data_IF_074121276091
#
_entry.id   IF_074121276091
#
_cell.length_a   1.000
_cell.length_b   1.000
_cell.length_c   1.000
_cell.angle_alpha   90.00
_cell.angle_beta   90.00
_cell.angle_gamma   90.00
#
_symmetry.space_group_name_H-M   'P 1'
#
loop_
_entity.id
_entity.type
_entity.pdbx_description
1 polymer ?
#
# COMPACT_ATOMS: atom_id res chain seq x y z
N UNK A 1 -3.14 -17.24 6.29
CA UNK A 1 -3.26 -16.55 5.19
C UNK A 1 -3.38 -14.95 6.14
N UNK A 2 -2.44 -14.17 5.33
CA UNK A 2 -2.43 -12.79 5.81
C UNK A 2 -3.05 -11.69 5.65
N UNK A 3 -3.73 -11.36 4.46
CA UNK A 3 -4.90 -10.86 4.44
C UNK A 3 -6.32 -11.46 3.56
N UNK A 4 -7.19 -11.45 4.61
CA UNK A 4 -8.49 -11.62 4.17
C UNK A 4 -9.21 -10.49 4.12
N UNK A 5 -8.89 -9.87 4.68
CA UNK A 5 -9.77 -8.66 4.67
C UNK A 5 -9.33 -7.29 3.99
N UNK A 6 -9.66 -6.46 3.25
CA UNK A 6 -8.76 -5.60 2.27
C UNK A 6 -9.36 -4.40 2.02
N UNK A 7 -9.23 -3.05 2.28
CA UNK A 7 -9.82 -1.48 1.79
C UNK A 7 -9.13 -0.99 1.12
N UNK A 8 -9.63 -0.74 -0.32
CA UNK A 8 -9.57 -0.23 -1.27
C UNK A 8 -10.00 1.22 -1.00
N UNK A 9 -8.91 2.04 -1.47
CA UNK A 9 -9.32 3.46 -1.12
C UNK A 9 -9.18 4.26 -2.62
N UNK A 10 -10.16 5.23 -3.16
CA UNK A 10 -10.49 5.17 -4.22
C UNK A 10 -11.31 6.94 -4.29
N UNK A 11 -10.46 7.51 -5.93
CA UNK A 11 -10.95 8.99 -5.83
C UNK A 11 -11.35 9.20 -7.22
N UNK A 12 -11.34 8.44 -7.86
CA UNK A 12 -11.81 8.11 -9.77
C UNK A 12 -10.62 8.30 -10.00
N UNK A 13 -9.42 8.65 -9.69
CA UNK A 13 -8.11 8.94 -10.78
C UNK A 13 -8.07 7.72 -11.29
N UNK A 14 -6.70 7.61 -12.10
CA UNK A 14 -5.85 6.40 -13.09
C UNK A 14 -5.40 5.69 -12.12
N UNK A 15 -4.82 6.04 -10.99
CA UNK A 15 -4.35 5.69 -10.21
C UNK A 15 -4.87 4.69 -9.23
N UNK A 16 -6.55 5.74 -8.78
CA UNK A 16 -7.33 4.20 -8.06
C UNK A 16 -7.74 3.46 -8.82
N UNK A 17 -7.87 3.43 -10.33
CA UNK A 17 -7.73 2.66 -11.01
C UNK A 17 -6.88 1.18 -11.11
N UNK A 18 -5.71 1.75 -11.03
CA UNK A 18 -4.76 1.01 -11.38
C UNK A 18 -4.99 0.40 -9.52
N UNK A 19 -5.17 0.77 -8.71
CA UNK A 19 -5.23 0.11 -6.97
C UNK A 19 -6.56 -0.88 -7.39
N UNK A 20 -7.80 -0.44 -8.05
CA UNK A 20 -8.43 -1.89 -8.24
C UNK A 20 -8.20 -2.62 -8.76
N UNK A 21 -7.52 -2.77 -9.67
CA UNK A 21 -6.81 -4.12 -10.65
C UNK A 21 -5.79 -4.67 -9.40
N UNK A 22 -5.22 -4.20 -8.52
CA UNK A 22 -4.46 -5.24 -7.74
C UNK A 22 -5.46 -5.63 -6.58
N UNK A 23 -6.71 -4.77 -6.15
CA UNK A 23 -7.79 -5.06 -5.33
C UNK A 23 -8.43 -6.59 -5.55
N UNK A 24 -8.50 -6.38 -7.07
CA UNK A 24 -9.87 -7.53 -7.84
C UNK A 24 -8.85 -8.73 -7.55
N UNK A 25 -7.42 -8.80 -8.32
CA UNK A 25 -6.69 -9.63 -8.66
C UNK A 25 -6.32 -10.38 -7.15
N UNK A 26 -5.40 -9.59 -6.06
CA UNK A 26 -5.51 -10.01 -4.58
C UNK A 26 -7.23 -10.75 -4.17
N UNK A 27 -8.15 -10.18 -4.20
CA UNK A 27 -9.19 -10.45 -3.53
C UNK A 27 -10.04 -12.03 -4.61
N UNK A 28 -9.09 -12.30 -5.39
CA UNK A 28 -9.46 -13.40 -6.44
C UNK A 28 -8.49 -14.56 -5.85
N UNK A 29 -7.02 -14.05 -6.09
CA UNK A 29 -6.10 -14.85 -5.41
C UNK A 29 -6.22 -15.52 -3.88
N UNK A 30 -6.75 -14.91 -3.33
CA UNK A 30 -6.64 -15.01 -2.06
C UNK A 30 -7.83 -15.46 -1.44
N UNK A 31 -8.60 -14.96 -2.14
CA UNK A 31 -10.29 -15.67 -1.60
C UNK A 31 -10.59 -14.88 -0.29
N UNK A 32 -10.14 -13.06 -0.55
CA UNK A 32 -10.47 -12.16 0.33
C UNK A 32 -11.70 -11.43 0.01
N UNK A 33 -12.14 -10.74 1.25
CA UNK A 33 -13.20 -9.84 1.07
C UNK A 33 -12.68 -8.90 0.84
N UNK A 34 -13.19 -7.81 -0.01
CA UNK A 34 -13.03 -6.58 -0.28
C UNK A 34 -13.76 -5.50 -0.26
N UNK A 35 -13.52 -4.46 0.46
CA UNK A 35 -14.23 -2.92 0.95
C UNK A 35 -13.43 -2.11 -0.18
N UNK A 36 -14.56 -1.70 -1.04
CA UNK A 36 -14.48 -0.31 -1.64
C UNK A 36 -14.85 0.93 -1.00
N UNK A 37 -14.11 1.85 -0.51
CA UNK A 37 -14.24 3.06 0.11
C UNK A 37 -13.83 4.39 -0.95
N UNK A 38 -15.09 5.54 -1.34
CA UNK A 38 -14.61 6.61 -1.59
C UNK A 38 -14.89 7.93 -0.20
N UNK A 39 -14.16 8.58 -0.44
CA UNK A 39 -14.34 9.80 1.04
C UNK A 39 -14.55 11.11 0.63
N UNK A 40 -15.72 11.86 0.46
CA UNK A 40 -16.02 13.31 -0.02
C UNK A 40 -15.64 14.20 1.09
N UNK A 41 -14.74 14.41 0.74
CA UNK A 41 -14.10 15.71 1.55
C UNK A 41 -14.84 16.79 1.56
N UNK A 42 -15.53 17.42 2.50
CA UNK A 42 -16.41 18.63 2.53
C UNK A 42 -15.64 19.90 2.24
N UNK A 43 -14.06 20.13 2.45
CA UNK A 43 -13.75 21.42 2.24
C UNK A 43 -13.41 21.43 0.80
N UNK A 44 -13.90 20.63 -0.10
CA UNK A 44 -14.12 20.81 -1.35
C UNK A 44 -15.52 21.82 -2.21
N UNK A 45 -16.57 21.68 -1.05
CA UNK A 45 -17.53 22.69 -1.45
C UNK A 45 -17.30 23.72 -1.12
N UNK A 46 -16.38 24.21 0.10
CA UNK A 46 -15.94 25.72 -0.20
C UNK A 46 -14.84 26.12 -0.92
N UNK A 47 -13.71 25.31 -1.69
CA UNK A 47 -13.06 25.34 -2.94
C UNK A 47 -14.09 25.87 -4.18
N UNK A 48 -15.10 25.44 -4.12
CA UNK A 48 -16.12 25.50 -5.49
C UNK A 48 -17.42 26.92 -5.27
N UNK A 49 -17.27 27.20 -4.20
CA UNK A 49 -18.36 28.26 -3.64
C UNK A 49 -17.60 29.36 -3.26
N UNK A 50 -16.06 29.40 -3.21
CA UNK A 50 -15.50 31.03 -3.39
C UNK A 50 -15.61 31.84 -3.75
N UNK A 51 -15.91 32.91 -3.61
CA UNK A 51 -16.27 33.89 -4.34
C UNK A 51 -15.53 34.60 -5.97
N UNK A 52 -14.57 34.15 -5.97
CA UNK A 52 -13.48 34.15 -7.18
C UNK A 52 -13.96 33.35 -8.03
N UNK A 53 -14.18 32.13 -7.75
CA UNK A 53 -14.80 31.08 -8.81
C UNK A 53 -16.70 31.20 -9.26
N UNK A 54 -17.15 31.56 -7.93
CA UNK A 54 -18.70 31.99 -8.20
C UNK A 54 -18.90 32.64 -9.09
N UNK A 55 -18.68 34.15 -8.87
CA UNK A 55 -18.58 35.03 -10.30
C UNK A 55 -18.78 34.64 -11.63
N UNK A 56 -17.31 33.84 -11.53
CA UNK A 56 -16.85 33.26 -13.27
C UNK A 56 -17.58 31.92 -13.65
N UNK A 57 -17.87 31.26 -12.62
CA UNK A 57 -18.95 29.83 -12.99
C UNK A 57 -20.62 30.28 -13.15
N UNK A 58 -20.77 31.73 -13.12
CA UNK A 58 -22.54 31.86 -13.23
C UNK A 58 -23.04 31.43 -11.94
N UNK A 59 -22.98 31.28 -11.00
CA UNK A 59 -23.43 31.20 -9.38
C UNK A 59 -23.71 32.09 -8.67
N UNK A 60 -24.98 32.73 -9.40
CA UNK A 60 -25.63 34.10 -8.45
C UNK A 60 -26.17 33.39 -6.70
N UNK A 61 -25.63 34.15 -5.82
CA UNK A 61 -25.93 34.37 -4.11
C UNK A 61 -26.07 32.77 -3.32
N UNK A 62 -25.21 32.81 -2.51
CA UNK A 62 -24.24 31.67 -2.12
C UNK A 62 -25.02 30.25 -1.31
N UNK A 63 -26.20 30.36 -0.69
CA UNK A 63 -26.84 29.50 0.18
C UNK A 63 -27.44 28.15 -0.52
N UNK A 64 -27.89 28.68 -1.58
CA UNK A 64 -28.08 26.94 -2.06
C UNK A 64 -27.33 26.51 -3.12
N UNK A 65 -26.32 27.36 -3.58
CA UNK A 65 -25.12 26.62 -4.13
C UNK A 65 -24.27 25.70 -3.26
N UNK A 66 -23.95 26.02 -1.80
CA UNK A 66 -22.98 24.84 -1.37
C UNK A 66 -24.23 23.65 -1.35
N UNK A 67 -25.14 23.66 -1.11
CA UNK A 67 -26.16 22.40 -0.59
C UNK A 67 -25.97 21.60 -2.32
N UNK A 68 -26.68 22.25 -3.55
CA UNK A 68 -26.14 21.75 -4.99
C UNK A 68 -24.45 21.15 -5.22
N UNK A 69 -23.37 21.85 -4.51
CA UNK A 69 -22.43 21.37 -4.83
C UNK A 69 -22.20 20.08 -4.08
N UNK A 70 -22.25 20.30 -2.96
CA UNK A 70 -22.16 18.69 -2.26
C UNK A 70 -22.75 17.56 -2.56
N UNK A 71 -23.99 17.64 -2.57
CA UNK A 71 -24.61 16.83 -3.43
C UNK A 71 -24.45 16.54 -4.48
N UNK A 72 -24.04 17.04 -5.49
CA UNK A 72 -23.37 16.70 -7.16
C UNK A 72 -22.04 16.42 -6.87
N UNK A 73 -20.72 16.32 -5.47
CA UNK A 73 -19.87 15.69 -5.58
C UNK A 73 -20.35 14.46 -4.50
N UNK A 74 -21.04 14.22 -3.58
CA UNK A 74 -21.29 13.15 -3.27
C UNK A 74 -21.92 11.91 -4.71
N UNK A 75 -22.61 12.42 -5.61
CA UNK A 75 -23.23 11.99 -6.39
C UNK A 75 -22.00 11.06 -7.33
N UNK A 76 -21.17 11.98 -7.68
CA UNK A 76 -19.81 12.14 -8.00
C UNK A 76 -18.81 10.92 -7.22
N UNK A 77 -19.08 10.77 -5.82
CA UNK A 77 -18.43 9.42 -4.98
C UNK A 77 -19.21 8.44 -5.34
N UNK A 78 -20.83 8.87 -5.68
CA UNK A 78 -21.55 6.98 -5.51
C UNK A 78 -21.27 6.46 -7.12
N UNK A 79 -21.30 7.24 -8.32
CA UNK A 79 -20.86 6.93 -9.44
C UNK A 79 -19.23 6.41 -9.90
N UNK A 80 -18.07 6.35 -8.72
CA UNK A 80 -17.04 5.66 -8.88
C UNK A 80 -17.47 4.68 -8.25
N UNK A 81 -17.84 4.25 -7.14
CA UNK A 81 -18.08 3.75 -6.25
C UNK A 81 -19.79 1.78 -7.17
N UNK A 82 -20.35 2.94 -8.01
CA UNK A 82 -20.96 2.13 -8.42
C UNK A 82 -20.09 1.66 -10.03
N UNK A 83 -19.49 2.25 -10.48
CA UNK A 83 -18.30 1.45 -11.56
C UNK A 83 -17.57 0.48 -11.06
N UNK A 84 -16.84 0.91 -9.72
CA UNK A 84 -15.94 -0.34 -9.53
C UNK A 84 -16.91 -1.67 -8.97
N UNK A 85 -18.40 -1.39 -8.43
CA UNK A 85 -19.25 -2.36 -8.02
C UNK A 85 -19.66 -3.62 -9.47
N UNK A 86 -19.39 -2.63 -10.48
CA UNK A 86 -19.72 -3.21 -11.76
C UNK A 86 -18.87 -3.80 -12.55
N UNK A 87 -17.47 -3.31 -11.82
CA UNK A 87 -16.47 -3.66 -12.64
C UNK A 87 -15.83 -5.20 -11.75
N UNK A 88 -16.10 -5.15 -10.64
CA UNK A 88 -15.71 -6.00 -9.70
C UNK A 88 -16.81 -7.36 -9.92
N UNK A 89 -18.30 -7.25 -10.44
CA UNK A 89 -19.44 -8.41 -10.81
C UNK A 89 -18.69 -8.89 -12.36
N UNK A 90 -18.07 -8.22 -12.96
CA UNK A 90 -17.56 -8.42 -13.94
C UNK A 90 -16.33 -9.62 -14.29
N UNK A 91 -16.20 -9.82 -13.02
CA UNK A 91 -15.02 -10.92 -12.56
C UNK A 91 -15.37 -11.82 -11.52
N UNK A 92 -16.67 -11.80 -11.53
CA UNK A 92 -17.52 -12.51 -10.26
C UNK A 92 -16.90 -12.45 -8.74
N UNK A 93 -16.72 -11.05 -8.58
CA UNK A 93 -16.10 -10.92 -7.53
C UNK A 93 -17.57 -9.91 -6.54
N UNK A 94 -17.46 -10.37 -5.02
CA UNK A 94 -18.40 -9.60 -4.37
C UNK A 94 -17.80 -8.90 -3.67
N UNK A 95 -18.23 -7.03 -3.14
CA UNK A 95 -17.63 -6.01 -2.88
C UNK A 95 -18.66 -5.28 -1.90
N UNK A 96 -18.09 -4.88 -1.46
CA UNK A 96 -18.55 -3.87 -0.25
C UNK A 96 -18.44 -2.59 -0.19
N UNK A 97 -19.35 -1.95 -0.74
CA UNK A 97 -18.95 -0.42 -1.04
C UNK A 97 -19.05 0.66 0.09
N UNK A 98 -18.49 1.60 0.45
CA UNK A 98 -18.44 3.06 1.52
C UNK A 98 -18.74 3.94 1.19
N UNK A 99 -19.79 5.21 1.07
CA UNK A 99 -19.07 6.25 0.26
C UNK A 99 -19.13 7.57 2.11
N UNK A 100 -17.89 7.62 2.65
CA UNK A 100 -17.72 8.32 3.79
C UNK A 100 -17.54 10.01 3.25
N UNK A 101 -17.94 10.60 4.37
CA UNK A 101 -17.83 12.57 4.27
C UNK A 101 -16.88 12.55 5.80
N UNK A 102 -15.72 13.55 5.10
CA UNK A 102 -15.08 13.27 6.12
C UNK A 102 -13.67 14.09 5.83
N UNK A 103 -12.33 14.31 6.81
CA UNK A 103 -11.14 14.39 6.30
C UNK A 103 -10.77 13.18 5.68
N UNK A 104 -10.04 12.92 4.24
CA UNK A 104 -10.24 11.84 3.46
C UNK A 104 -8.94 11.03 4.46
N UNK A 105 -7.89 11.44 5.01
CA UNK A 105 -7.01 10.40 5.45
C UNK A 105 -7.71 9.71 6.86
N UNK A 106 -8.29 11.10 7.59
CA UNK A 106 -8.54 10.27 8.66
C UNK A 106 -9.82 9.41 8.59
N UNK A 107 -10.81 9.30 7.94
CA UNK A 107 -11.63 8.18 7.17
C UNK A 107 -11.02 7.12 6.74
N UNK A 108 -10.15 7.39 5.66
CA UNK A 108 -9.32 6.22 5.56
C UNK A 108 -8.52 5.42 6.12
N UNK A 109 -7.97 5.92 7.34
CA UNK A 109 -7.28 5.20 8.55
C UNK A 109 -8.39 4.89 9.31
N UNK A 110 -9.34 5.11 9.75
CA UNK A 110 -10.36 5.13 10.72
C UNK A 110 -10.91 3.44 9.97
N UNK A 111 -11.00 3.40 8.85
CA UNK A 111 -11.61 2.03 7.92
C UNK A 111 -10.74 0.85 8.03
N UNK A 112 -9.38 1.82 7.53
CA UNK A 112 -8.21 0.61 7.61
C UNK A 112 -7.67 0.08 8.90
N UNK A 113 -8.03 0.27 9.68
CA UNK A 113 -8.03 -0.26 11.29
C UNK A 113 -9.09 -1.36 11.49
N UNK A 114 -9.93 -1.66 10.36
CA UNK A 114 -11.04 -3.01 10.52
C UNK A 114 -10.06 -3.82 9.75
N UNK A 115 -9.03 -3.28 8.80
CA UNK A 115 -9.12 -4.40 7.43
C UNK A 115 -7.12 -4.77 7.61
N UNK A 116 -6.93 -5.69 7.01
CA UNK A 116 -5.69 -6.82 6.83
C UNK A 116 -4.47 -5.89 6.01
N UNK A 117 -5.50 -5.37 5.20
CA UNK A 117 -4.61 -4.75 3.88
C UNK A 117 -5.03 -3.28 3.75
N UNK A 118 -4.17 -2.14 3.42
CA UNK A 118 -4.76 -1.23 2.27
C UNK A 118 -4.44 -0.92 1.22
N UNK A 119 -5.02 -0.80 -0.09
CA UNK A 119 -4.48 -0.50 -1.47
C UNK A 119 -4.90 0.62 -1.60
N UNK A 120 -3.92 1.45 -2.23
CA UNK A 120 -4.32 3.18 -2.72
C UNK A 120 -3.76 3.20 -4.00
N UNK A 121 -3.81 4.01 -4.76
CA UNK A 121 -3.46 4.97 -5.76
C UNK A 121 -2.30 5.59 -4.81
N UNK A 122 -1.20 6.02 -5.59
CA UNK A 122 0.27 6.50 -5.63
C UNK A 122 -0.37 8.15 -5.86
N UNK A 123 -1.35 8.43 -6.70
CA UNK A 123 -1.70 9.97 -7.41
C UNK A 123 -2.81 9.76 -7.36
N UNK A 124 -3.20 10.99 -6.47
CA UNK A 124 -5.10 11.13 -6.59
C UNK A 124 -5.38 12.49 -7.59
N UNK A 125 -6.33 12.71 -8.04
CA UNK A 125 -7.21 13.78 -8.76
C UNK A 125 -6.28 14.78 -8.98
N UNK A 126 -6.19 15.72 -7.46
CA UNK A 126 -5.35 16.88 -7.23
C UNK A 126 -3.98 17.09 -7.68
N UNK A 127 -3.12 15.74 -8.29
CA UNK A 127 -1.98 16.01 -8.60
C UNK A 127 -1.67 16.84 -9.71
N UNK A 128 -3.01 16.51 -10.70
CA UNK A 128 -2.40 17.26 -12.06
C UNK A 128 -2.57 18.96 -11.87
N UNK A 129 -2.86 19.34 -10.48
CA UNK A 129 -2.26 20.58 -10.54
C UNK A 129 -0.92 21.15 -9.71
N UNK A 130 0.00 20.07 -9.71
CA UNK A 130 1.20 20.42 -8.79
C UNK A 130 2.37 20.20 -10.56
N UNK A 131 3.56 21.45 -10.22
CA UNK A 131 3.85 21.38 -11.24
C UNK A 131 5.25 20.47 -10.88
N UNK A 132 5.32 19.71 -9.70
CA UNK A 132 6.36 18.36 -9.71
C UNK A 132 5.91 17.33 -10.13
N UNK A 133 5.85 16.68 -11.05
CA UNK A 133 5.45 15.31 -11.68
C UNK A 133 6.09 14.31 -11.01
N UNK A 134 6.70 14.37 -10.20
CA UNK A 134 7.69 13.25 -9.33
C UNK A 134 7.60 12.71 -8.15
N UNK A 135 6.58 13.18 -7.22
CA UNK A 135 6.56 12.92 -5.81
C UNK A 135 4.87 12.36 -5.60
N UNK A 136 4.95 10.96 -4.99
CA UNK A 136 3.54 10.51 -3.90
C UNK A 136 2.39 11.81 -3.59
N UNK A 137 0.77 11.29 -3.74
CA UNK A 137 0.34 11.84 -4.17
C UNK A 137 0.39 12.43 -1.61
N UNK A 138 -0.46 13.36 -1.35
CA UNK A 138 -0.10 13.68 -0.17
C UNK A 138 -0.52 12.97 0.79
N UNK A 139 -2.51 12.30 -0.02
CA UNK A 139 -2.81 11.32 0.44
C UNK A 139 -2.36 9.98 0.78
N UNK A 140 -1.89 9.20 -0.34
CA UNK A 140 -1.24 7.88 -0.02
C UNK A 140 0.31 8.23 0.89
N UNK A 141 0.88 9.33 0.68
CA UNK A 141 1.89 9.32 1.51
C UNK A 141 1.54 9.01 3.18
N UNK A 142 0.42 9.85 3.62
CA UNK A 142 -0.35 9.50 4.87
C UNK A 142 -0.68 9.18 5.31
N UNK A 143 -1.58 8.18 4.38
CA UNK A 143 -1.92 6.62 5.02
C UNK A 143 -1.26 5.93 5.11
N UNK A 144 0.30 5.70 4.17
CA UNK A 144 1.07 5.14 4.63
C UNK A 144 2.20 4.92 5.72
N UNK A 145 2.20 6.63 6.44
CA UNK A 145 2.71 6.98 7.98
C UNK A 145 1.89 6.71 8.48
N UNK A 146 0.40 6.88 8.65
CA UNK A 146 -0.67 6.56 9.85
C UNK A 146 -1.38 5.38 9.82
N UNK A 147 -1.28 4.45 8.81
CA UNK A 147 -1.51 3.36 8.88
C UNK A 147 -0.85 1.94 9.57
N UNK A 148 -1.78 1.53 10.48
CA UNK A 148 -1.39 0.66 11.25
C UNK A 148 -1.12 -0.95 10.98
N UNK A 149 -1.56 -1.06 9.86
CA UNK A 149 -1.72 -2.58 9.13
C UNK A 149 -0.50 -1.96 7.83
N UNK A 150 -0.45 -3.35 6.83
CA UNK A 150 0.21 -3.00 5.65
C UNK A 150 -0.48 -2.28 4.56
N UNK A 151 0.07 -1.46 4.06
CA UNK A 151 -0.75 -0.44 2.58
C UNK A 151 0.00 -0.91 1.58
N UNK A 152 -0.37 -1.35 0.54
CA UNK A 152 -0.13 -1.68 -0.71
C UNK A 152 -0.42 0.19 -2.25
N UNK A 153 0.83 0.53 -1.96
CA UNK A 153 0.54 1.48 -3.06
C UNK A 153 0.63 1.40 -4.32
N UNK A 154 -0.55 1.67 -5.10
CA UNK A 154 -0.70 1.08 -6.77
C UNK A 154 0.38 2.10 -7.73
N UNK A 155 1.14 2.06 -8.07
CA UNK A 155 1.61 2.79 -9.53
C UNK A 155 1.81 2.86 -10.68
N UNK A 156 2.15 1.17 -11.17
CA UNK A 156 2.24 0.56 -12.51
C UNK A 156 0.82 -0.17 -12.78
N UNK A 157 0.46 -0.32 -13.94
CA UNK A 157 -0.32 -1.51 -13.94
C UNK A 157 0.33 -2.77 -13.79
N UNK A 158 -0.81 -4.04 -13.38
CA UNK A 158 -0.43 -5.17 -12.49
C UNK A 158 0.04 -6.29 -13.66
N UNK A 159 -0.95 -5.43 -14.63
CA UNK A 159 -0.18 -6.76 -16.34
C UNK A 159 1.26 -6.83 -16.23
N UNK A 160 2.08 -5.41 -16.09
CA UNK A 160 3.19 -5.19 -15.95
C UNK A 160 4.09 -6.30 -15.00
N UNK A 161 3.30 -6.54 -13.61
CA UNK A 161 3.95 -6.82 -12.21
C UNK A 161 4.03 -8.51 -12.71
N UNK A 162 5.40 -8.85 -12.61
CA UNK A 162 6.23 -10.17 -12.76
C UNK A 162 6.23 -11.29 -10.91
N UNK A 163 7.26 -10.49 -10.80
CA UNK A 163 7.41 -11.01 -9.25
C UNK A 163 7.13 -9.92 -8.02
N UNK A 164 7.65 -10.47 -7.04
CA UNK A 164 7.61 -9.93 -5.85
C UNK A 164 9.33 -9.53 -5.33
N UNK A 165 9.61 -8.38 -4.97
CA UNK A 165 10.72 -8.39 -5.06
C UNK A 165 10.97 -7.97 -3.22
N UNK A 166 11.58 -8.08 -2.18
CA UNK A 166 11.50 -7.76 -1.02
C UNK A 166 12.47 -7.26 -0.38
N UNK A 167 12.56 -6.26 0.09
CA UNK A 167 13.92 -5.41 0.39
C UNK A 167 14.39 -6.12 1.75
N UNK A 168 15.34 -6.87 1.94
CA UNK A 168 15.35 -6.94 3.24
C UNK A 168 16.51 -6.93 3.99
N UNK A 169 16.88 -6.52 4.94
CA UNK A 169 17.70 -6.07 6.14
C UNK A 169 18.11 -7.10 7.21
N UNK A 170 17.02 -8.18 7.49
CA UNK A 170 17.42 -8.73 8.57
C UNK A 170 16.19 -7.86 10.10
N UNK A 171 15.61 -6.62 9.85
CA UNK A 171 14.79 -6.16 10.84
C UNK A 171 13.57 -7.17 10.71
N UNK A 172 13.21 -6.71 11.86
CA UNK A 172 11.32 -7.57 12.38
C UNK A 172 10.63 -7.21 11.02
N UNK A 173 10.52 -6.14 10.77
CA UNK A 173 9.99 -5.30 9.71
C UNK A 173 10.26 -6.29 8.15
N UNK A 174 11.33 -6.21 7.97
CA UNK A 174 11.66 -6.80 6.92
C UNK A 174 11.48 -8.59 6.91
N UNK A 175 11.80 -8.94 7.65
CA UNK A 175 11.48 -10.28 7.96
C UNK A 175 9.78 -10.70 7.76
N UNK A 176 9.17 -9.87 8.33
CA UNK A 176 7.41 -9.98 8.27
C UNK A 176 7.27 -9.74 6.84
N UNK A 177 7.82 -8.77 5.97
CA UNK A 177 7.55 -8.70 4.85
C UNK A 177 7.85 -9.45 3.66
N UNK A 178 8.90 -10.17 4.37
CA UNK A 178 9.57 -11.80 3.73
C UNK A 178 8.70 -12.72 3.57
N UNK A 179 8.40 -12.82 4.80
CA UNK A 179 7.33 -14.41 4.89
C UNK A 179 5.83 -13.70 4.46
N UNK A 180 5.23 -12.45 4.28
CA UNK A 180 3.95 -12.39 3.76
C UNK A 180 4.17 -12.24 2.22
N UNK A 181 5.44 -11.61 1.64
CA UNK A 181 5.56 -11.73 -0.05
C UNK A 181 5.55 -13.19 -0.41
N UNK A 182 6.54 -14.22 0.32
CA UNK A 182 6.71 -15.50 0.21
C UNK A 182 5.04 -15.91 0.45
N UNK A 183 4.24 -15.95 1.05
CA UNK A 183 2.72 -16.09 0.89
C UNK A 183 1.83 -15.81 -0.23
N UNK A 184 2.05 -14.33 -0.90
CA UNK A 184 1.71 -13.62 -1.99
C UNK A 184 2.15 -14.18 -3.41
N UNK A 185 3.56 -14.60 -3.07
CA UNK A 185 4.28 -15.16 -3.94
C UNK A 185 3.54 -16.40 -4.85
N UNK A 186 3.23 -17.54 -3.49
CA UNK A 186 2.73 -19.24 -3.67
C UNK A 186 1.33 -18.46 -3.84
N UNK A 187 0.24 -18.29 -3.18
CA UNK A 187 -0.94 -18.23 -3.78
C UNK A 187 -1.25 -17.54 -4.94
N UNK A 188 -0.16 -16.31 -5.73
CA UNK A 188 -0.23 -15.47 -6.90
C UNK A 188 0.38 -16.18 -8.19
N UNK A 189 0.92 -17.21 -7.77
CA UNK A 189 1.83 -18.24 -8.58
C UNK A 189 3.04 -17.19 -9.11
N UNK A 190 3.17 -15.95 -8.25
CA UNK A 190 4.52 -14.92 -9.14
C UNK A 190 5.59 -15.23 -8.28
N UNK A 191 6.44 -14.89 -9.21
CA UNK A 191 8.45 -15.43 -7.93
C UNK A 191 8.48 -14.59 -6.94
N UNK A 192 9.72 -14.75 -6.22
CA UNK A 192 9.95 -13.84 -4.58
C UNK A 192 11.20 -13.76 -5.58
N UNK A 193 11.57 -13.04 -5.29
CA UNK A 193 13.62 -12.15 -5.10
C UNK A 193 13.47 -11.33 -3.58
N UNK A 194 14.50 -11.72 -2.81
CA UNK A 194 14.63 -10.51 -1.75
C UNK A 194 16.35 -9.97 -1.85
N UNK A 195 16.25 -8.62 -2.01
CA UNK A 195 17.47 -8.00 -1.97
C UNK A 195 17.75 -7.21 -0.85
N UNK A 196 19.28 -7.49 -0.37
CA UNK A 196 19.95 -6.82 0.74
C UNK A 196 20.50 -6.06 -0.14
N UNK A 197 20.93 -4.93 0.06
CA UNK A 197 21.52 -3.47 -0.30
C UNK A 197 22.67 -3.12 1.16
N UNK A 198 23.97 -2.78 0.35
CA UNK A 198 25.40 -2.52 1.04
C UNK A 198 25.34 -1.13 0.52
N UNK A 199 25.06 -0.24 1.26
CA UNK A 199 25.87 1.13 1.15
C UNK A 199 27.00 1.51 1.21
N UNK A 200 27.80 2.17 0.86
CA UNK A 200 29.26 2.76 0.70
C UNK A 200 29.68 2.82 1.52
N UNK A 201 30.83 2.16 2.28
CA UNK A 201 31.62 1.94 3.67
C UNK A 201 31.00 1.35 4.74
N UNK A 202 29.35 0.23 3.93
CA UNK A 202 29.16 -0.54 4.92
C UNK A 202 29.78 -1.98 4.70
N UNK A 203 29.93 -2.74 5.49
CA UNK A 203 30.38 -4.37 4.79
C UNK A 203 29.49 -5.37 4.63
N UNK A 204 30.03 -5.94 3.10
CA UNK A 204 29.27 -7.09 2.88
C UNK A 204 29.33 -8.10 3.37
N UNK A 205 30.12 -8.56 4.27
CA UNK A 205 29.90 -9.21 5.57
C UNK A 205 29.01 -9.39 6.06
N UNK A 206 28.35 -7.93 6.59
CA UNK A 206 27.46 -7.65 7.58
C UNK A 206 26.32 -8.41 6.93
N UNK A 207 25.77 -8.18 5.80
CA UNK A 207 25.01 -8.54 4.47
C UNK A 207 24.46 -10.36 4.62
N UNK A 208 25.77 -10.49 4.15
CA UNK A 208 26.09 -12.21 3.89
C UNK A 208 25.48 -12.97 5.49
N UNK A 209 25.85 -12.22 6.67
CA UNK A 209 25.32 -13.06 7.94
C UNK A 209 23.98 -12.72 7.76
N UNK A 210 23.52 -11.60 7.97
CA UNK A 210 22.03 -11.29 7.41
C UNK A 210 20.86 -11.91 6.39
N UNK A 211 21.45 -12.54 5.67
CA UNK A 211 20.99 -13.45 4.09
C UNK A 211 21.27 -14.89 4.76
N UNK A 212 22.61 -15.20 5.36
CA UNK A 212 22.34 -16.34 6.39
C UNK A 212 21.32 -16.78 7.21
N UNK A 213 21.43 -15.85 7.90
CA UNK A 213 20.52 -15.56 8.94
C UNK A 213 18.84 -15.62 8.91
N UNK A 214 18.36 -15.50 7.71
CA UNK A 214 17.04 -15.35 6.79
C UNK A 214 16.94 -16.90 6.40
N UNK A 215 17.81 -17.50 6.15
CA UNK A 215 17.63 -18.74 5.66
C UNK A 215 17.18 -19.89 6.45
N UNK A 216 16.80 -19.70 7.76
CA UNK A 216 15.37 -20.28 8.46
C UNK A 216 13.83 -20.32 8.16
N UNK A 217 13.47 -18.69 7.12
CA UNK A 217 12.42 -17.82 7.54
C UNK A 217 11.96 -18.56 6.50
N UNK A 218 12.36 -19.25 5.03
CA UNK A 218 11.81 -19.41 4.15
C UNK A 218 11.24 -21.03 4.05
N UNK A 219 10.10 -21.05 3.83
CA UNK A 219 9.07 -22.55 3.48
C UNK A 219 9.03 -23.36 2.43
N UNK A 220 8.57 -22.43 1.21
CA UNK A 220 8.13 -22.92 0.24
C UNK A 220 9.04 -21.91 -0.72
N UNK A 221 10.51 -21.66 -1.39
CA UNK A 221 10.97 -21.09 -1.55
C UNK A 221 12.30 -21.57 -1.51
N UNK A 222 13.60 -22.15 -2.48
CA UNK A 222 14.98 -22.68 -2.33
C UNK A 222 15.27 -21.39 -2.43
N UNK A 223 16.58 -21.08 -1.10
CA UNK A 223 17.38 -20.25 -0.97
C UNK A 223 18.28 -19.48 -1.87
N UNK A 224 19.04 -20.47 -2.46
CA UNK A 224 19.78 -19.63 -3.44
C UNK A 224 19.76 -18.75 -4.75
N UNK A 225 17.79 -19.08 -4.97
CA UNK A 225 17.48 -18.64 -6.07
C UNK A 225 16.51 -17.31 -5.28
N UNK A 226 16.34 -16.92 -4.39
CA UNK A 226 15.56 -15.83 -3.85
C UNK A 226 16.56 -14.86 -3.33
N UNK A 227 17.58 -15.09 -2.38
CA UNK A 227 18.62 -13.73 -2.23
C UNK A 227 19.28 -13.46 -2.58
N UNK A 228 19.83 -11.81 -2.55
CA UNK A 228 21.30 -11.53 -3.62
C UNK A 228 21.31 -10.11 -3.06
N UNK A 229 22.51 -9.90 -2.98
CA UNK A 229 23.07 -9.15 -2.03
C UNK A 229 23.87 -7.64 -3.41
N UNK A 230 23.64 -6.44 -3.61
CA UNK A 230 23.90 -5.19 -4.05
C UNK A 230 24.27 -4.28 -3.49
N UNK A 231 25.25 -3.47 -4.08
CA UNK A 231 26.13 -2.42 -3.72
C UNK A 231 25.54 -1.15 -4.35
N UNK A 232 24.93 0.02 -3.64
CA UNK A 232 24.73 1.31 -4.15
C UNK A 232 23.73 1.91 -2.98
N UNK A 233 23.24 3.14 -2.77
CA UNK A 233 21.91 3.85 -2.26
C UNK A 233 20.97 3.49 -2.01
N UNK A 234 20.55 2.98 -0.68
CA UNK A 234 19.25 1.75 -0.34
C UNK A 234 18.49 2.30 -1.17
N UNK A 235 17.41 3.04 -1.02
CA UNK A 235 16.23 3.34 -1.68
C UNK A 235 16.53 3.52 -3.25
N UNK A 236 17.60 4.17 -4.14
CA UNK A 236 18.08 4.31 -5.38
C UNK A 236 18.00 2.97 -6.08
N UNK A 237 18.85 1.98 -5.49
CA UNK A 237 18.91 0.61 -5.60
C UNK A 237 17.88 -0.48 -5.95
N UNK A 238 16.91 0.01 -4.50
CA UNK A 238 15.65 -0.83 -4.48
C UNK A 238 14.71 -0.58 -5.71
N UNK A 239 14.44 0.72 -5.80
CA UNK A 239 13.72 0.94 -6.51
C UNK A 239 14.41 0.97 -8.40
N UNK A 240 15.29 1.06 -8.41
CA UNK A 240 15.89 0.78 -10.12
C UNK A 240 15.17 -0.74 -9.86
N UNK A 241 15.98 -1.09 -9.35
CA UNK A 241 15.67 -3.18 -8.90
C UNK A 241 14.48 -3.00 -9.46
N UNK A 242 13.74 -3.02 -8.63
CA UNK A 242 12.26 -3.01 -8.61
C UNK A 242 11.61 -2.92 -10.11
N UNK A 243 12.20 -1.67 -10.67
CA UNK A 243 11.67 -1.29 -11.74
C UNK A 243 11.89 -2.03 -12.99
N UNK A 244 13.53 -2.11 -13.14
CA UNK A 244 14.37 -3.26 -13.95
C UNK A 244 13.26 -4.76 -13.99
N UNK A 245 13.22 -5.39 -12.86
CA UNK A 245 12.48 -6.21 -12.98
C UNK A 245 11.12 -6.52 -12.89
N UNK A 246 10.37 -5.20 -13.21
CA UNK A 246 8.77 -5.35 -12.99
C UNK A 246 8.02 -6.25 -11.88
N UNK A 247 8.90 -5.57 -10.63
CA UNK A 247 8.32 -5.98 -9.39
C UNK A 247 7.47 -5.18 -8.68
N UNK A 248 6.78 -6.23 -7.55
CA UNK A 248 6.05 -5.31 -6.73
C UNK A 248 6.98 -5.15 -5.58
N UNK A 249 7.78 -3.91 -5.25
CA UNK A 249 8.76 -4.18 -4.22
C UNK A 249 8.03 -3.74 -2.85
N UNK A 250 8.33 -4.96 -1.88
CA UNK A 250 7.96 -5.57 -0.83
C UNK A 250 8.56 -5.10 0.52
N UNK A 251 8.58 -3.49 1.56
CA UNK A 251 9.59 -3.57 2.37
C UNK A 251 8.99 -3.32 3.60
N UNK A 252 9.69 -3.72 4.95
CA UNK A 252 9.38 -3.15 6.15
C UNK A 252 9.00 -1.43 6.39
N UNK A 253 8.77 -0.96 7.19
CA UNK A 253 8.32 0.43 7.44
C UNK A 253 9.49 1.00 8.40
N UNK A 254 10.11 0.08 8.64
CA UNK A 254 10.99 0.60 9.25
C UNK A 254 12.41 -0.69 9.46
N UNK A 255 13.75 0.11 9.83
CA UNK A 255 14.82 -1.07 9.81
C UNK A 255 15.33 -0.93 11.23
N UNK A 256 16.72 -1.40 11.64
CA UNK A 256 16.73 -1.75 13.06
C UNK A 256 16.85 -0.73 13.97
N UNK A 257 17.10 0.69 13.53
CA UNK A 257 16.83 1.38 14.32
C UNK A 257 15.43 1.91 14.84
N UNK A 258 14.79 1.97 15.67
CA UNK A 258 13.28 1.92 16.25
C UNK A 258 13.37 2.73 16.75
N UNK A 259 12.99 3.53 16.24
CA UNK A 259 11.58 4.56 17.23
C UNK A 259 10.43 4.39 17.53
N UNK A 260 9.62 4.30 18.89
CA UNK A 260 8.26 3.49 18.88
C UNK A 260 7.45 4.40 18.45
N UNK A 261 7.53 5.29 17.92
CA UNK A 261 6.57 6.30 17.73
C UNK A 261 6.57 6.33 15.96
N UNK A 262 5.20 5.30 15.53
CA UNK A 262 4.96 5.26 13.84
C UNK A 262 6.09 6.37 13.15
N UNK A 263 6.80 6.32 12.86
CA UNK A 263 7.73 7.54 11.65
C UNK A 263 8.14 5.92 10.80
N UNK A 264 8.24 6.50 9.33
CA UNK A 264 8.70 5.64 8.57
C UNK A 264 9.97 5.58 8.34
N UNK A 265 10.52 4.70 8.50
CA UNK A 265 12.19 4.77 8.05
C UNK A 265 12.59 5.61 7.20
N UNK A 266 13.95 6.31 6.69
CA UNK A 266 14.40 7.07 5.60
C UNK A 266 14.58 6.27 4.35
N UNK A 267 14.79 4.78 4.34
CA UNK A 267 14.50 4.23 2.98
C UNK A 267 13.40 3.91 2.63
N UNK A 268 12.15 3.64 3.61
CA UNK A 268 10.84 3.34 3.22
C UNK A 268 9.88 4.90 2.98
N UNK A 269 10.19 5.67 3.28
CA UNK A 269 9.90 7.37 3.09
C UNK A 269 10.32 7.67 1.77
N UNK A 270 11.53 7.22 1.61
CA UNK A 270 11.98 7.97 -0.17
C UNK A 270 11.46 6.97 -1.12
N UNK A 271 11.18 5.78 -0.82
CA UNK A 271 10.81 4.73 -1.60
C UNK A 271 9.18 5.06 -2.21
N UNK A 272 8.58 4.89 -0.86
CA UNK A 272 7.27 5.27 -1.29
C UNK A 272 6.88 7.36 -1.83
N UNK A 273 7.94 8.14 -1.62
CA UNK A 273 7.85 9.44 -2.38
C UNK A 273 8.28 9.26 -4.07
N UNK A 274 9.33 8.52 -4.13
CA UNK A 274 9.69 8.54 -5.55
C UNK A 274 9.50 6.99 -6.81
N UNK A 275 8.84 5.96 -5.45
CA UNK A 275 8.53 5.07 -6.99
C UNK A 275 8.30 4.94 -7.97
N UNK A 276 8.46 4.25 -9.36
CA UNK A 276 7.97 4.34 -9.92
C UNK A 276 7.01 2.65 -10.46
N UNK A 277 7.37 2.05 -9.07
CA UNK A 277 6.95 0.60 -9.14
C UNK A 277 5.61 0.49 -7.73
N UNK A 278 5.00 -0.31 -7.85
CA UNK A 278 3.87 -0.70 -6.75
C UNK A 278 4.88 -0.91 -5.61
N UNK A 279 4.07 -0.47 -4.29
CA UNK A 279 5.01 -0.71 -3.23
C UNK A 279 4.13 -1.25 -2.16
N UNK A 280 4.44 -2.23 -1.79
CA UNK A 280 3.50 -2.88 -0.40
C UNK A 280 4.35 -2.45 0.99
N UNK A 281 3.98 -2.06 1.94
CA UNK A 281 4.96 -1.36 3.23
C UNK A 281 3.94 -2.13 4.23
N UNK A 282 5.26 -2.76 4.91
CA UNK A 282 4.69 -3.73 6.63
C UNK A 282 5.41 -3.27 7.57
N UNK A 283 4.26 -3.24 8.75
CA UNK A 283 4.53 -2.62 9.57
C UNK A 283 4.72 -3.94 10.75
N UNK A 284 6.14 -3.84 12.00
CA UNK A 284 6.06 -4.69 12.63
C UNK A 284 4.58 -5.25 13.60
N UNK A 285 3.98 -3.87 14.01
CA UNK A 285 2.76 -4.40 14.50
C UNK A 285 2.09 -5.67 13.70
N UNK A 286 1.71 -5.31 12.98
CA UNK A 286 1.16 -6.63 11.84
C UNK A 286 1.06 -8.24 11.90
N UNK A 287 3.15 -8.14 12.60
CA UNK A 287 3.64 -9.47 12.58
C UNK A 287 3.38 -9.96 14.09
N UNK A 288 3.28 -8.92 15.20
CA UNK A 288 3.42 -9.22 16.36
C UNK A 288 1.71 -9.57 17.02
N UNK A 289 0.28 -9.02 16.52
CA UNK A 289 -1.15 -9.41 15.99
C UNK A 289 -1.11 -11.20 15.95
N UNK A 290 -0.55 -11.47 14.87
CA UNK A 290 -0.67 -13.11 14.39
C UNK A 290 -0.29 -14.01 15.24
N UNK A 291 1.19 -13.51 15.91
CA UNK A 291 1.63 -14.63 17.08
C UNK A 291 0.71 -14.67 18.41
N UNK A 292 0.37 -13.97 18.73
CA UNK A 292 -0.83 -13.85 19.89
C UNK A 292 -2.33 -14.95 19.30
N UNK A 293 -2.48 -14.47 18.42
CA UNK A 293 -3.86 -15.26 18.01
C UNK A 293 -3.72 -17.00 17.90
N UNK A 294 -2.69 -16.87 17.31
CA UNK A 294 -2.02 -18.61 16.87
C UNK A 294 -1.43 -19.13 18.03
N UNK A 295 -0.93 -18.11 19.28
CA UNK A 295 -0.34 -18.80 20.33
C UNK A 295 -0.99 -19.36 21.75
N UNK A 296 -1.83 -19.68 21.65
CA UNK A 296 -2.23 -20.70 22.82
C UNK A 296 -2.62 -22.23 22.60
N UNK A 297 -1.75 -23.24 21.65
CA UNK A 297 -2.13 -24.55 21.81
C UNK A 297 -0.72 -25.28 21.23
N UNK A 298 0.45 -24.70 21.11
CA UNK A 298 1.61 -25.28 20.73
C UNK A 298 3.13 -24.62 21.90
N UNK A 299 2.73 -23.77 22.97
CA UNK A 299 4.42 -24.32 23.77
C UNK A 299 4.35 -24.84 24.91
N UNK A 300 4.02 -26.27 24.57
CA UNK A 300 4.02 -27.20 25.52
C UNK A 300 5.11 -28.45 24.73
N UNK A 301 6.18 -28.10 23.92
CA UNK A 301 6.57 -29.33 23.83
C UNK A 301 8.31 -28.84 22.90
N UNK A 302 9.13 -28.23 23.39
CA UNK A 302 10.86 -27.99 23.40
C UNK A 302 11.76 -27.64 24.36
N UNK A 303 11.50 -28.90 25.43
CA UNK A 303 12.42 -28.62 26.85
C UNK A 303 12.60 -30.27 26.86
N UNK A 304 13.79 -30.50 26.37
CA UNK A 304 14.29 -32.01 27.10
C UNK A 304 15.31 -32.52 25.32
#
# INVERSE_FOLDING_TARGET
MPFRNMLLALDGSEYSQRAAEYAFWLSSELDAELTAQHVVDPRLVDLFVAPEFGEELGFGQAVDTEEKVFKAIKRIGRVILELIEKEAEKRGLEITSQLEVGHVVDEIIKEADKHDLTIIGHRGKGHKMSPTNLMTGSVAERVVYSARDPVLVAVNPLDECEQFLVAYDGSEASKGALLAAEQLAKETHKSLKALTVVAEGEKTSEAELVVEQSETCLKEFHRSDVFSIVKGPHAKTLMDQAYETNSILVMGAYGFNKFEDMVLGNTASQVVKQTRTSVLVFRPHFVSQKKTGAGKKEATRCES
#
